data_IF_862068973184
#
_entry.id   IF_862068973184
#
_cell.length_a   1.000
_cell.length_b   1.000
_cell.length_c   1.000
_cell.angle_alpha   90.00
_cell.angle_beta   90.00
_cell.angle_gamma   90.00
#
_symmetry.space_group_name_H-M   'P 1'
#
loop_
_entity.id
_entity.type
_entity.pdbx_description
1 polymer ?
#
# COMPACT_ATOMS: atom_id res chain seq x y z
N UNK A 1 -34.52 82.13 3.04
CA UNK A 1 -34.25 81.00 2.03
C UNK A 1 -33.97 79.71 2.76
N UNK A 2 -34.91 78.90 3.19
CA UNK A 2 -36.03 78.04 2.26
C UNK A 2 -35.22 77.13 1.64
N UNK A 3 -34.47 75.70 1.99
CA UNK A 3 -35.73 74.90 1.70
C UNK A 3 -34.99 73.75 2.73
N UNK A 4 -36.31 72.19 3.06
CA UNK A 4 -36.17 71.34 3.43
C UNK A 4 -36.83 70.89 1.81
N UNK A 5 -36.41 69.31 1.65
CA UNK A 5 -36.39 67.86 1.64
C UNK A 5 -35.60 66.93 1.07
N UNK A 6 -36.25 65.88 1.64
CA UNK A 6 -35.88 64.43 1.16
C UNK A 6 -35.59 63.55 0.52
N UNK A 7 -35.16 62.19 -0.09
CA UNK A 7 -34.89 61.06 -0.53
C UNK A 7 -34.18 60.25 -0.97
N UNK A 8 -34.10 59.42 -0.25
CA UNK A 8 -34.61 57.48 -0.36
C UNK A 8 -33.91 57.34 -1.46
N UNK A 9 -33.27 56.02 -1.68
CA UNK A 9 -32.98 54.57 -2.19
C UNK A 9 -32.01 53.68 -1.28
N UNK A 10 -33.39 52.82 -0.86
CA UNK A 10 -33.05 50.98 -0.78
C UNK A 10 -32.88 50.23 -1.86
N UNK A 11 -31.37 49.35 -1.80
CA UNK A 11 -31.39 48.73 -2.97
C UNK A 11 -30.57 47.38 -2.02
N UNK A 12 -31.49 46.52 -1.37
CA UNK A 12 -31.24 44.99 -1.28
C UNK A 12 -30.06 44.45 -1.60
N UNK A 13 -29.81 43.41 -1.27
CA UNK A 13 -28.92 42.04 -1.74
C UNK A 13 -27.90 41.10 -0.95
N UNK A 14 -29.14 40.24 -0.83
CA UNK A 14 -28.62 38.69 -0.68
C UNK A 14 -27.53 38.60 0.45
N UNK A 15 -27.94 37.55 1.98
CA UNK A 15 -27.23 37.12 2.47
C UNK A 15 -26.74 36.12 2.12
N UNK A 16 -25.27 35.94 2.03
CA UNK A 16 -24.86 34.26 1.36
C UNK A 16 -24.32 33.25 2.62
N UNK A 17 -25.50 32.52 2.62
CA UNK A 17 -25.28 31.39 3.21
C UNK A 17 -24.42 29.93 2.11
N UNK A 18 -22.81 30.21 2.24
CA UNK A 18 -22.20 29.31 2.01
C UNK A 18 -22.16 27.68 2.74
N UNK A 19 -23.35 27.10 1.93
CA UNK A 19 -23.32 25.64 2.28
C UNK A 19 -22.10 25.02 1.91
N UNK A 20 -20.68 25.26 2.61
CA UNK A 20 -19.50 24.46 2.30
C UNK A 20 -19.81 23.38 2.24
N UNK A 21 -20.14 22.11 1.25
CA UNK A 21 -19.74 20.61 1.68
C UNK A 21 -18.29 20.63 1.66
N UNK A 22 -17.92 20.31 3.02
CA UNK A 22 -16.48 19.56 3.20
C UNK A 22 -15.77 18.17 2.90
N UNK A 23 -15.86 18.43 1.34
CA UNK A 23 -15.01 17.05 1.19
C UNK A 23 -13.81 17.00 2.14
N UNK A 24 -14.25 16.10 2.01
CA UNK A 24 -13.18 15.44 3.43
C UNK A 24 -12.13 15.29 2.86
N UNK A 25 -10.83 15.39 2.26
CA UNK A 25 -9.84 14.79 1.94
C UNK A 25 -9.59 13.72 2.58
N UNK A 26 -9.86 12.42 2.74
CA UNK A 26 -9.00 11.24 3.43
C UNK A 26 -7.10 11.46 3.19
N UNK A 27 -6.65 12.42 3.81
CA UNK A 27 -4.97 12.09 3.71
C UNK A 27 -4.58 10.55 3.62
N UNK A 28 -3.77 10.46 3.02
CA UNK A 28 -3.48 9.21 3.11
C UNK A 28 -2.09 8.84 4.02
N UNK A 29 -2.87 7.78 5.32
CA UNK A 29 -2.29 7.71 6.51
C UNK A 29 -0.54 7.38 6.03
N UNK A 30 0.20 7.76 7.02
CA UNK A 30 1.71 7.86 6.96
C UNK A 30 2.00 6.05 7.10
N UNK A 31 2.81 5.66 6.16
CA UNK A 31 3.41 4.47 6.51
C UNK A 31 4.75 4.46 7.52
N UNK A 32 3.90 3.95 8.59
CA UNK A 32 5.26 3.90 9.52
C UNK A 32 5.11 2.54 9.74
N UNK A 33 6.14 1.65 9.22
CA UNK A 33 6.74 0.56 9.62
C UNK A 33 7.72 -0.14 8.51
N UNK A 34 9.12 -0.56 9.23
CA UNK A 34 10.08 -0.82 8.49
C UNK A 34 10.38 -2.15 8.74
N UNK A 35 11.33 -3.12 8.30
CA UNK A 35 11.51 -4.39 8.30
C UNK A 35 11.21 -4.91 9.39
N UNK A 36 11.98 -4.54 10.59
CA UNK A 36 12.05 -4.55 11.90
C UNK A 36 10.53 -4.91 12.43
N UNK A 37 9.46 -4.61 12.25
CA UNK A 37 8.07 -4.67 12.57
C UNK A 37 7.40 -5.90 11.84
N UNK A 38 8.49 -6.74 11.13
CA UNK A 38 7.51 -7.95 10.82
C UNK A 38 8.17 -9.21 10.65
N UNK A 39 10.29 -8.77 11.15
CA UNK A 39 11.24 -9.69 11.55
C UNK A 39 11.54 -10.26 12.50
N UNK A 40 11.45 -11.68 12.88
CA UNK A 40 11.68 -12.40 14.14
C UNK A 40 10.51 -12.62 15.09
N UNK A 41 9.17 -12.32 14.49
CA UNK A 41 8.11 -12.85 14.94
C UNK A 41 7.24 -11.37 14.97
N UNK A 42 7.72 -10.39 15.31
CA UNK A 42 7.32 -8.90 15.13
C UNK A 42 5.90 -8.76 14.86
N UNK A 43 5.44 -8.26 15.06
CA UNK A 43 3.90 -8.10 15.10
C UNK A 43 2.82 -9.45 14.41
N UNK A 44 3.38 -10.70 14.88
CA UNK A 44 2.65 -11.78 14.67
C UNK A 44 2.91 -11.69 12.79
N UNK A 45 4.23 -11.75 12.60
CA UNK A 45 4.12 -12.47 11.32
C UNK A 45 5.57 -13.67 11.47
N UNK A 46 5.62 -14.29 10.09
CA UNK A 46 6.86 -15.45 10.65
C UNK A 46 7.95 -15.19 9.38
N UNK A 47 9.30 -15.30 9.51
CA UNK A 47 10.12 -15.49 8.27
C UNK A 47 10.23 -16.76 7.88
N UNK A 48 9.91 -16.31 6.76
CA UNK A 48 9.54 -17.46 5.29
C UNK A 48 11.15 -17.45 4.63
N UNK A 49 11.33 -18.57 3.97
CA UNK A 49 12.71 -19.15 2.68
C UNK A 49 11.58 -18.23 1.80
N UNK A 50 12.82 -17.54 1.23
CA UNK A 50 12.77 -16.31 0.09
C UNK A 50 12.24 -17.08 -1.28
N UNK A 51 12.07 -18.63 -1.26
CA UNK A 51 11.93 -19.45 -2.32
C UNK A 51 10.81 -20.70 -1.75
N UNK A 52 10.14 -19.85 -1.39
CA UNK A 52 8.84 -20.07 -0.36
C UNK A 52 7.84 -19.87 -1.71
N UNK A 53 6.94 -20.93 -2.25
CA UNK A 53 6.41 -21.00 -3.25
C UNK A 53 4.47 -21.28 -2.23
N UNK A 54 4.02 -19.76 -2.97
CA UNK A 54 2.94 -19.86 -2.24
C UNK A 54 1.55 -20.49 -4.07
N UNK A 55 0.02 -19.80 -3.48
CA UNK A 55 -1.10 -19.52 -4.58
C UNK A 55 -1.28 -18.54 -4.56
N UNK A 56 -1.38 -17.80 -5.75
CA UNK A 56 -1.56 -16.38 -6.10
C UNK A 56 -2.83 -16.58 -4.96
N UNK A 57 -2.75 -14.88 -4.51
CA UNK A 57 -3.34 -14.09 -3.41
C UNK A 57 -3.67 -12.81 -4.21
N UNK A 58 -5.19 -12.72 -4.32
CA UNK A 58 -5.59 -11.14 -4.64
C UNK A 58 -5.59 -11.30 -6.22
N UNK A 59 -5.66 -10.16 -6.26
CA UNK A 59 -5.76 -9.13 -7.70
C UNK A 59 -4.40 -9.49 -8.49
N UNK A 60 -3.84 -9.52 -9.47
CA UNK A 60 -3.07 -9.41 -10.78
C UNK A 60 -1.50 -9.25 -9.91
N UNK A 61 -0.51 -10.14 -10.57
CA UNK A 61 0.79 -9.34 -10.30
C UNK A 61 1.59 -8.76 -10.86
N UNK A 62 2.12 -7.56 -10.61
CA UNK A 62 2.63 -6.19 -11.05
C UNK A 62 3.89 -6.81 -11.82
N UNK A 63 4.43 -6.22 -12.79
CA UNK A 63 6.00 -6.06 -13.32
C UNK A 63 6.75 -5.11 -12.96
N UNK A 64 7.66 -5.74 -11.81
CA UNK A 64 8.16 -4.18 -11.28
C UNK A 64 9.37 -3.53 -12.27
N UNK A 65 10.01 -4.32 -13.23
CA UNK A 65 10.93 -4.12 -14.17
C UNK A 65 11.25 -5.14 -15.33
N UNK A 66 11.28 -4.95 -16.61
CA UNK A 66 11.75 -5.49 -17.98
C UNK A 66 13.33 -5.33 -17.44
N UNK A 67 13.91 -6.49 -17.95
CA UNK A 67 15.33 -6.34 -17.96
C UNK A 67 16.23 -6.82 -19.63
N UNK A 68 17.56 -6.07 -19.59
CA UNK A 68 17.73 -6.39 -21.33
C UNK A 68 18.10 -8.03 -21.27
N UNK A 69 18.65 -8.62 -20.00
CA UNK A 69 19.22 -9.93 -20.38
C UNK A 69 17.88 -10.81 -19.91
N UNK A 70 16.95 -10.50 -20.61
CA UNK A 70 15.60 -11.45 -19.86
C UNK A 70 15.01 -11.70 -18.57
N UNK A 71 15.78 -11.12 -17.89
CA UNK A 71 14.94 -11.44 -16.42
C UNK A 71 13.58 -10.36 -16.60
N UNK A 72 12.68 -10.63 -15.84
CA UNK A 72 11.13 -9.60 -15.35
C UNK A 72 11.28 -10.31 -13.77
N UNK A 73 11.47 -8.80 -13.05
CA UNK A 73 10.77 -8.46 -12.11
C UNK A 73 9.51 -8.63 -11.13
N UNK A 74 8.80 -9.87 -11.06
CA UNK A 74 7.51 -9.74 -11.07
C UNK A 74 7.05 -10.00 -9.36
N UNK A 75 6.42 -8.71 -9.01
CA UNK A 75 5.28 -8.38 -7.68
C UNK A 75 4.27 -8.93 -7.67
N UNK A 76 4.36 -10.14 -6.71
CA UNK A 76 2.65 -10.84 -6.47
C UNK A 76 2.51 -11.01 -5.03
N UNK A 77 1.19 -11.11 -4.68
CA UNK A 77 0.84 -11.20 -3.49
C UNK A 77 0.44 -12.67 -3.43
N UNK A 78 1.32 -13.50 -2.49
CA UNK A 78 0.93 -15.06 -2.50
C UNK A 78 0.61 -15.60 -1.23
N UNK A 79 -0.34 -17.11 -1.26
CA UNK A 79 -0.61 -16.96 0.17
C UNK A 79 -0.01 -18.62 0.23
N UNK A 80 0.12 -19.24 1.36
CA UNK A 80 -0.12 -20.92 2.12
C UNK A 80 -0.24 -21.12 3.17
N UNK A 81 -0.19 -22.50 3.35
CA UNK A 81 -0.83 -22.95 5.02
C UNK A 81 0.81 -23.00 5.73
N UNK A 82 0.88 -22.45 6.94
CA UNK A 82 2.23 -23.04 8.26
C UNK A 82 1.57 -23.28 8.94
N UNK A 83 1.87 -24.34 9.55
CA UNK A 83 1.07 -24.84 10.91
C UNK A 83 -0.83 -24.97 11.07
N UNK A 84 -1.31 -25.21 9.56
CA UNK A 84 -2.52 -25.25 9.39
C UNK A 84 -3.70 -23.63 9.57
N UNK A 85 -2.79 -22.53 9.20
CA UNK A 85 -2.91 -21.68 9.04
C UNK A 85 -2.61 -20.92 7.60
N UNK A 86 -3.45 -19.88 7.53
CA UNK A 86 -3.47 -19.37 6.02
C UNK A 86 -2.19 -18.26 5.73
N UNK A 87 -1.58 -18.38 5.48
CA UNK A 87 -0.43 -16.84 5.27
C UNK A 87 -0.23 -16.18 4.34
N UNK A 88 -0.80 -14.54 4.29
CA UNK A 88 0.16 -13.93 3.19
C UNK A 88 1.27 -13.66 3.13
N UNK A 89 1.63 -13.28 1.77
CA UNK A 89 3.43 -13.07 2.14
C UNK A 89 2.98 -12.08 0.85
N UNK A 90 4.64 -11.04 0.21
CA UNK A 90 4.66 -10.45 -0.97
C UNK A 90 6.23 -11.55 -1.21
N UNK A 91 5.76 -11.32 -2.88
CA UNK A 91 7.18 -12.30 -3.26
C UNK A 91 7.72 -11.68 -4.55
N UNK A 92 8.50 -11.65 -5.10
CA UNK A 92 9.85 -11.08 -6.27
C UNK A 92 10.36 -11.96 -6.78
N UNK A 93 9.76 -12.11 -7.99
CA UNK A 93 10.22 -13.45 -9.11
C UNK A 93 11.43 -12.71 -9.68
N UNK A 94 12.70 -13.26 -9.91
CA UNK A 94 13.82 -12.96 -10.51
C UNK A 94 14.30 -11.24 -10.39
N UNK A 95 14.43 -10.66 -8.98
CA UNK A 95 14.50 -9.85 -9.26
C UNK A 95 16.20 -9.41 -9.50
N UNK A 96 16.33 -7.78 -9.54
CA UNK A 96 17.93 -7.74 -9.78
C UNK A 96 18.30 -6.94 -8.66
N UNK A 97 19.87 -7.24 -8.28
CA UNK A 97 20.11 -6.55 -7.02
C UNK A 97 19.98 -5.45 -7.11
N UNK A 98 19.42 -4.75 -5.86
CA UNK A 98 19.20 -3.47 -5.49
C UNK A 98 17.55 -3.55 -5.41
N UNK A 99 16.57 -4.46 -6.14
CA UNK A 99 15.53 -4.39 -6.32
C UNK A 99 14.95 -4.59 -4.83
N UNK A 100 13.38 -3.99 -4.08
CA UNK A 100 13.18 -4.46 -3.28
C UNK A 100 11.65 -4.74 -3.55
N UNK A 101 11.09 -5.61 -2.08
CA UNK A 101 10.06 -6.02 -2.19
C UNK A 101 9.55 -5.49 -0.58
N UNK A 102 8.29 -5.70 -0.51
CA UNK A 102 7.77 -5.64 1.13
C UNK A 102 6.08 -5.84 0.45
N UNK A 103 5.55 -6.29 1.82
CA UNK A 103 4.13 -6.35 1.90
C UNK A 103 3.65 -5.61 2.78
N UNK A 104 2.20 -4.57 2.62
CA UNK A 104 1.39 -3.90 3.11
C UNK A 104 0.55 -4.58 3.87
N UNK A 105 -0.04 -4.68 4.94
CA UNK A 105 -1.15 -5.02 5.91
C UNK A 105 -1.48 -4.12 6.45
N UNK A 106 -3.23 -3.95 6.46
CA UNK A 106 -3.83 -3.12 7.07
C UNK A 106 -5.28 -3.69 7.68
N UNK A 107 -5.11 -3.41 9.00
CA UNK A 107 -6.17 -3.31 10.23
C UNK A 107 -7.75 -2.88 10.13
N UNK A 108 -7.35 -1.68 9.24
CA UNK A 108 -8.40 -0.38 9.09
C UNK A 108 -8.96 -0.66 7.62
N UNK A 109 -8.41 -1.45 6.61
CA UNK A 109 -9.45 -1.02 4.98
C UNK A 109 -8.07 -0.29 4.42
N UNK A 110 -7.22 0.81 4.53
CA UNK A 110 -6.11 1.24 3.47
C UNK A 110 -5.42 2.01 4.83
N UNK A 111 -6.28 2.78 5.68
CA UNK A 111 -5.40 4.05 5.95
C UNK A 111 -4.23 3.90 7.05
N UNK A 112 -4.22 2.84 7.41
CA UNK A 112 -3.12 2.43 8.66
C UNK A 112 -2.79 1.19 8.41
N UNK A 113 -1.47 1.15 7.96
CA UNK A 113 -0.77 0.14 7.54
C UNK A 113 0.28 0.03 8.06
N UNK A 114 0.62 -1.43 8.49
CA UNK A 114 2.50 -2.09 8.51
C UNK A 114 2.71 -2.77 7.24
N UNK A 115 3.92 -2.10 7.28
CA UNK A 115 5.04 -2.37 5.77
C UNK A 115 5.74 -3.25 6.54
N UNK A 116 5.75 -4.63 6.09
CA UNK A 116 6.75 -5.19 6.22
C UNK A 116 7.73 -5.43 5.05
N UNK A 117 8.74 -4.75 5.16
CA UNK A 117 10.00 -4.51 4.52
C UNK A 117 10.24 -3.44 4.73
N UNK A 118 11.57 -2.45 3.10
CA UNK A 118 11.73 -3.42 2.40
C UNK A 118 12.74 -4.31 2.32
N UNK A 119 12.70 -5.63 1.70
CA UNK A 119 13.31 -6.57 2.00
C UNK A 119 13.98 -6.45 0.72
N UNK A 120 16.06 -6.54 0.21
CA UNK A 120 16.77 -6.08 -0.89
C UNK A 120 17.39 -6.77 -1.33
N UNK A 121 16.93 -7.29 -2.43
CA UNK A 121 17.57 -8.72 -3.72
C UNK A 121 19.25 -7.85 -2.97
N UNK A 122 19.93 -9.41 -3.04
CA UNK A 122 21.15 -9.23 -3.10
C UNK A 122 22.02 -9.86 -4.01
N UNK A 123 21.14 -10.53 -4.86
CA UNK A 123 21.50 -11.43 -6.40
C UNK A 123 20.58 -11.52 -7.17
N UNK A 124 20.96 -11.62 -8.56
CA UNK A 124 20.14 -11.21 -9.82
C UNK A 124 19.57 -12.80 -9.85
N UNK A 125 18.07 -12.66 -10.09
CA UNK A 125 17.74 -13.77 -10.34
C UNK A 125 17.04 -14.42 -9.15
N UNK A 126 17.53 -14.20 -8.12
CA UNK A 126 17.20 -15.60 -6.71
C UNK A 126 16.01 -15.07 -6.05
N UNK A 127 14.72 -15.44 -5.91
CA UNK A 127 13.36 -15.00 -5.17
C UNK A 127 13.95 -14.41 -4.28
N UNK A 128 12.60 -13.57 -3.67
CA UNK A 128 12.47 -12.83 -2.74
C UNK A 128 10.93 -12.32 -1.90
N UNK A 129 10.93 -12.59 -1.12
CA UNK A 129 9.73 -12.88 -0.24
C UNK A 129 9.49 -12.01 0.95
N UNK A 130 8.72 -11.12 1.61
CA UNK A 130 8.57 -10.84 2.47
C UNK A 130 8.19 -11.42 3.72
N UNK A 131 8.02 -11.63 5.14
CA UNK A 131 7.65 -12.53 5.80
C UNK A 131 6.21 -12.26 5.87
N UNK A 132 5.73 -13.51 5.98
CA UNK A 132 4.17 -13.70 6.26
C UNK A 132 3.50 -13.74 7.17
N UNK A 133 2.55 -13.19 6.71
CA UNK A 133 1.10 -12.58 7.80
C UNK A 133 0.10 -13.44 7.78
N UNK A 134 -0.23 -14.15 8.84
CA UNK A 134 -1.71 -14.66 8.91
C UNK A 134 -3.03 -13.93 8.27
N UNK A 135 -3.25 -14.64 7.25
CA UNK A 135 -4.75 -13.87 6.84
C UNK A 135 -6.20 -13.94 7.78
N UNK A 136 -7.28 -13.23 7.23
CA UNK A 136 -8.19 -13.33 8.12
C UNK A 136 -9.31 -12.90 7.21
N UNK A 137 -10.35 -13.30 7.44
CA UNK A 137 -11.48 -13.05 6.62
C UNK A 137 -12.33 -11.41 6.56
N UNK A 138 -11.91 -10.81 7.79
CA UNK A 138 -12.11 -9.51 8.08
C UNK A 138 -12.28 -8.44 7.10
N UNK A 139 -13.36 -7.70 6.34
CA UNK A 139 -13.15 -7.11 5.40
C UNK A 139 -11.89 -5.80 5.31
N UNK A 140 -11.91 -5.69 6.71
CA UNK A 140 -10.71 -4.64 6.89
C UNK A 140 -9.16 -5.12 7.25
N UNK A 141 -9.14 -6.29 7.30
CA UNK A 141 -8.07 -7.20 7.46
C UNK A 141 -7.43 -7.22 5.46
N UNK A 142 -6.56 -6.59 5.02
CA UNK A 142 -6.18 -6.57 3.79
C UNK A 142 -4.71 -6.33 3.81
N UNK A 143 -4.29 -6.70 2.37
CA UNK A 143 -2.84 -6.83 2.07
C UNK A 143 -2.26 -6.65 0.34
N UNK A 144 -1.29 -5.41 0.44
CA UNK A 144 -1.38 -5.73 -0.68
C UNK A 144 0.59 -6.13 -0.81
N UNK A 145 1.24 -7.03 -2.31
CA UNK A 145 2.74 -6.76 -2.48
C UNK A 145 3.23 -5.51 -3.72
N UNK A 146 4.44 -5.10 -2.56
CA UNK A 146 4.86 -4.06 -3.28
C UNK A 146 6.00 -4.16 -3.55
N UNK A 147 6.73 -3.22 -4.76
CA UNK A 147 8.81 -3.52 -4.78
C UNK A 147 8.71 -1.94 -5.56
N UNK A 148 9.94 -2.17 -5.55
CA UNK A 148 10.65 -0.96 -6.20
C UNK A 148 12.07 -1.37 -6.22
N UNK A 149 13.09 -0.18 -6.13
CA UNK A 149 14.59 -0.24 -6.65
C UNK A 149 14.76 0.14 -7.36
N UNK A 150 16.86 -0.23 -7.76
CA UNK A 150 17.26 0.57 -9.05
C UNK A 150 16.61 1.94 -9.44
N UNK A 151 15.65 2.92 -9.28
CA UNK A 151 15.63 4.23 -9.76
C UNK A 151 14.13 3.85 -10.81
N UNK A 152 13.13 2.75 -10.05
CA UNK A 152 12.06 2.34 -10.82
C UNK A 152 10.81 3.35 -9.51
N UNK A 153 10.01 3.26 -10.52
CA UNK A 153 8.47 4.06 -9.48
C UNK A 153 8.31 2.58 -9.00
N UNK A 154 7.48 2.84 -7.81
CA UNK A 154 7.06 1.94 -6.88
C UNK A 154 5.83 1.29 -7.60
N UNK A 155 5.61 -0.33 -7.24
CA UNK A 155 4.82 -0.46 -8.05
C UNK A 155 4.07 -1.77 -6.71
N UNK A 156 2.57 -1.40 -7.08
CA UNK A 156 1.91 -2.16 -6.00
C UNK A 156 0.65 -3.34 -6.62
N UNK A 157 0.39 -4.21 -6.11
CA UNK A 157 -1.25 -4.93 -6.77
C UNK A 157 -2.18 -4.28 -6.16
N UNK A 158 -3.24 -4.60 -6.00
CA UNK A 158 -4.54 -3.71 -6.00
C UNK A 158 -4.33 -4.51 -3.85
N UNK A 159 -5.26 -4.02 -3.13
CA UNK A 159 -5.75 -4.27 -2.11
C UNK A 159 -6.35 -6.11 -2.44
N UNK A 160 -5.96 -6.91 -1.61
CA UNK A 160 -6.44 -8.77 -1.46
C UNK A 160 -7.68 -8.07 -0.27
#
# INVERSE_FOLDING_TARGET
MISRPLARAACTAAAGLLLAGGVVVAAPGTALAARSDCERGANGFRDISDSLVGVPAGPADKTLRSDPQGLSGRISLRATTIDGRVHGFAALSAPRVGDEIWMDWTLNGRDVHVQCGPFRASRDGQPLTSAAKVTDNSPNYRFRACGGGGGQAVQCTDWW
#
